data_IF_624035272632
#
_entry.id   IF_624035272632
#
_cell.length_a   1.000
_cell.length_b   1.000
_cell.length_c   1.000
_cell.angle_alpha   90.00
_cell.angle_beta   90.00
_cell.angle_gamma   90.00
#
_symmetry.space_group_name_H-M   'P 1'
#
loop_
_entity.id
_entity.type
_entity.pdbx_description
1 polymer ?
#
# COMPACT_ATOMS: atom_id res chain seq x y z
N UNK A 1 -32.05 71.83 -13.24
CA UNK A 1 -33.45 71.49 -13.78
C UNK A 1 -33.75 71.06 -13.90
N UNK A 2 -34.59 69.91 -12.77
CA UNK A 2 -36.20 70.16 -12.69
C UNK A 2 -36.55 69.20 -13.94
N UNK A 3 -37.53 68.26 -13.22
CA UNK A 3 -39.02 67.48 -11.95
C UNK A 3 -38.27 66.55 -11.81
N UNK A 4 -38.61 65.80 -10.68
CA UNK A 4 -39.80 65.88 -9.78
C UNK A 4 -40.93 64.40 -10.51
N UNK A 5 -41.32 63.35 -9.50
CA UNK A 5 -41.65 62.18 -9.77
C UNK A 5 -43.33 62.38 -9.62
N UNK A 6 -44.29 61.48 -8.89
CA UNK A 6 -44.27 60.48 -8.23
C UNK A 6 -45.48 59.03 -8.49
N UNK A 7 -45.37 57.92 -7.53
CA UNK A 7 -46.31 56.75 -7.08
C UNK A 7 -45.96 55.82 -8.14
N UNK A 8 -45.94 54.57 -7.60
CA UNK A 8 -46.41 54.21 -6.54
C UNK A 8 -47.26 52.80 -6.97
N UNK A 9 -47.05 51.48 -6.68
CA UNK A 9 -48.16 50.62 -7.15
C UNK A 9 -47.01 49.10 -7.10
N UNK A 10 -47.44 48.91 -5.81
CA UNK A 10 -46.80 47.07 -5.34
C UNK A 10 -46.93 45.94 -6.49
N UNK A 11 -46.32 45.03 -6.98
CA UNK A 11 -46.78 43.53 -7.33
C UNK A 11 -45.25 42.79 -6.73
N UNK A 12 -45.99 41.54 -6.01
CA UNK A 12 -45.70 40.07 -5.70
C UNK A 12 -44.22 39.83 -6.02
N UNK A 13 -43.88 39.54 -4.55
CA UNK A 13 -42.68 38.54 -4.99
C UNK A 13 -43.26 37.15 -5.30
N UNK A 14 -42.41 36.66 -6.62
CA UNK A 14 -42.27 35.42 -6.76
C UNK A 14 -40.76 34.85 -6.31
N UNK A 15 -40.87 33.70 -5.41
CA UNK A 15 -39.58 33.41 -4.79
C UNK A 15 -39.33 32.29 -5.91
N UNK A 16 -37.60 32.88 -6.55
CA UNK A 16 -36.99 31.57 -6.91
C UNK A 16 -36.38 30.81 -6.17
N UNK A 17 -36.68 29.60 -6.16
CA UNK A 17 -35.91 28.35 -5.02
C UNK A 17 -34.21 28.59 -5.61
N UNK A 18 -33.26 29.13 -5.03
CA UNK A 18 -32.02 28.45 -4.69
C UNK A 18 -31.79 27.34 -4.88
N UNK A 19 -31.64 26.29 -6.19
CA UNK A 19 -30.93 25.22 -6.49
C UNK A 19 -29.45 25.10 -4.96
N UNK A 20 -30.00 24.23 -4.14
CA UNK A 20 -28.68 24.11 -3.37
C UNK A 20 -28.07 23.05 -3.82
N UNK A 21 -26.53 23.80 -3.59
CA UNK A 21 -25.22 22.62 -3.67
C UNK A 21 -25.57 21.07 -3.79
N UNK A 22 -25.62 20.15 -3.81
CA UNK A 22 -25.12 19.07 -3.38
C UNK A 22 -24.77 18.94 -2.10
N UNK A 23 -25.61 18.45 -1.22
CA UNK A 23 -24.61 18.53 0.45
C UNK A 23 -23.72 16.79 0.15
N UNK A 24 -22.67 16.90 0.96
CA UNK A 24 -21.36 16.25 1.09
C UNK A 24 -22.32 14.84 1.65
N UNK A 25 -21.66 13.87 1.34
CA UNK A 25 -22.44 12.54 2.10
C UNK A 25 -22.06 12.94 3.48
N UNK A 26 -22.89 11.98 4.13
CA UNK A 26 -22.32 12.18 6.02
C UNK A 26 -21.58 11.34 6.18
N UNK A 27 -20.21 12.05 6.38
CA UNK A 27 -19.18 11.17 7.35
C UNK A 27 -20.01 10.50 8.47
N UNK A 28 -20.16 9.09 8.16
CA UNK A 28 -20.65 8.17 8.63
C UNK A 28 -19.71 7.26 9.59
N UNK A 29 -19.55 7.66 11.25
CA UNK A 29 -19.02 6.49 11.88
C UNK A 29 -18.42 5.06 11.72
N UNK A 30 -17.32 5.07 10.51
CA UNK A 30 -17.04 3.80 9.82
C UNK A 30 -15.94 4.07 8.49
N UNK A 31 -15.97 5.00 7.75
CA UNK A 31 -15.17 5.43 6.81
C UNK A 31 -13.37 4.59 7.60
N UNK A 32 -13.14 3.97 6.60
CA UNK A 32 -11.74 2.69 7.00
C UNK A 32 -11.35 4.56 6.72
N UNK A 33 -9.75 5.10 7.52
CA UNK A 33 -8.79 5.91 7.22
C UNK A 33 -7.58 4.92 7.60
N UNK A 34 -6.80 4.48 6.42
CA UNK A 34 -5.44 4.52 6.46
C UNK A 34 -4.70 5.56 6.17
N UNK A 35 -3.85 5.83 7.75
CA UNK A 35 -3.22 7.01 7.83
C UNK A 35 -1.72 6.49 7.62
N UNK A 36 -0.59 7.66 7.38
CA UNK A 36 0.52 6.96 7.38
C UNK A 36 1.28 6.64 8.51
N UNK A 37 0.57 6.47 9.84
CA UNK A 37 1.37 5.73 10.97
C UNK A 37 0.71 4.45 10.88
N UNK A 38 -0.47 4.42 10.02
CA UNK A 38 -1.13 2.98 9.83
C UNK A 38 -0.09 2.38 8.58
N UNK A 39 0.12 3.06 7.58
CA UNK A 39 0.44 2.02 6.45
C UNK A 39 2.27 2.16 6.69
N UNK A 40 3.03 3.13 7.05
CA UNK A 40 4.25 2.67 7.65
C UNK A 40 4.71 1.87 8.61
N UNK A 41 4.12 1.40 9.32
CA UNK A 41 4.09 0.62 10.47
C UNK A 41 3.78 -0.85 10.30
N UNK A 42 3.49 -0.90 8.99
CA UNK A 42 3.20 -2.26 8.67
C UNK A 42 2.07 -2.88 9.10
N UNK A 43 1.38 -1.66 10.25
CA UNK A 43 0.62 -2.20 11.27
C UNK A 43 -0.73 -2.20 10.54
N UNK A 44 -1.24 -3.18 10.04
CA UNK A 44 -3.08 -3.19 10.48
C UNK A 44 -2.90 -4.03 11.71
N UNK A 45 -2.33 -3.13 12.82
CA UNK A 45 -2.74 -3.56 14.01
C UNK A 45 -4.22 -3.34 14.58
N UNK A 46 -4.90 -4.74 14.71
CA UNK A 46 -6.12 -4.90 14.74
C UNK A 46 -6.76 -4.22 15.76
N UNK A 47 -6.61 -3.15 16.16
CA UNK A 47 -6.69 -2.33 17.82
C UNK A 47 -7.49 -0.38 17.33
N UNK A 48 -8.60 -0.47 16.32
CA UNK A 48 -9.44 0.60 16.59
C UNK A 48 -10.67 0.39 16.66
N UNK A 49 -11.47 -0.80 17.97
CA UNK A 49 -12.79 -0.38 18.25
C UNK A 49 -12.65 -1.31 19.47
N UNK A 50 -11.57 -1.27 20.68
CA UNK A 50 -12.07 -2.13 21.75
C UNK A 50 -12.71 -0.69 22.66
N UNK A 51 -13.82 -0.25 22.83
CA UNK A 51 -14.47 0.69 23.38
C UNK A 51 -15.84 0.87 22.78
N UNK A 52 -16.96 0.15 23.32
CA UNK A 52 -18.04 0.60 23.79
C UNK A 52 -19.45 0.66 22.57
N UNK A 53 -20.30 -0.18 22.33
CA UNK A 53 -21.66 0.64 22.39
C UNK A 53 -22.51 1.10 21.29
N UNK A 54 -23.14 0.08 20.45
CA UNK A 54 -24.29 0.23 19.71
C UNK A 54 -24.47 -1.53 19.30
N UNK A 55 -25.35 -1.78 19.94
CA UNK A 55 -26.29 -2.80 19.42
C UNK A 55 -26.94 -2.71 18.63
N UNK A 56 -27.17 -2.50 17.76
CA UNK A 56 -27.92 -2.50 16.78
C UNK A 56 -27.78 -3.81 15.67
N UNK A 57 -28.69 -4.72 15.93
CA UNK A 57 -28.71 -6.04 14.75
C UNK A 57 -29.57 -5.67 13.37
N UNK A 58 -28.79 -5.77 12.66
CA UNK A 58 -28.79 -4.90 11.45
C UNK A 58 -29.94 -6.07 10.37
N UNK A 59 -30.95 -6.58 11.43
CA UNK A 59 -32.15 -7.68 11.27
C UNK A 59 -33.64 -6.70 10.68
N UNK A 60 -33.53 -5.43 11.01
CA UNK A 60 -34.56 -4.46 11.48
C UNK A 60 -34.37 -3.54 10.10
N UNK A 61 -33.43 -3.21 9.51
CA UNK A 61 -33.51 -2.09 7.96
C UNK A 61 -33.96 -2.99 6.74
N UNK A 62 -34.46 -4.35 6.33
CA UNK A 62 -34.66 -4.55 5.36
C UNK A 62 -36.45 -4.72 5.25
N UNK A 63 -36.95 -4.02 5.64
CA UNK A 63 -38.57 -3.40 5.79
C UNK A 63 -38.54 -2.70 4.07
N UNK A 64 -38.31 -3.25 2.96
CA UNK A 64 -38.10 -2.30 1.45
C UNK A 64 -38.08 -3.12 0.78
N UNK A 65 -39.27 -3.43 -0.37
CA UNK A 65 -39.54 -4.14 -1.71
C UNK A 65 -39.25 -3.35 -2.47
N UNK A 66 -37.60 -3.48 -2.81
CA UNK A 66 -37.70 -2.97 -4.46
C UNK A 66 -36.97 -4.09 -5.02
N UNK A 67 -37.65 -4.42 -5.99
CA UNK A 67 -37.30 -5.47 -7.30
C UNK A 67 -35.76 -4.57 -7.89
N UNK A 68 -34.62 -5.38 -7.69
CA UNK A 68 -33.76 -5.26 -8.33
C UNK A 68 -33.54 -6.60 -8.40
N UNK A 69 -33.34 -6.41 -9.97
CA UNK A 69 -32.82 -7.50 -10.85
C UNK A 69 -31.13 -7.56 -10.59
N UNK A 70 -31.45 -8.73 -9.71
CA UNK A 70 -30.05 -9.39 -9.21
C UNK A 70 -28.80 -8.94 -10.62
N UNK A 71 -28.27 -8.48 -10.89
CA UNK A 71 -27.40 -9.38 -11.96
C UNK A 71 -27.04 -10.70 -11.81
N UNK A 72 -26.92 -11.46 -12.56
CA UNK A 72 -26.76 -13.18 -12.61
C UNK A 72 -25.43 -12.80 -13.41
N UNK A 73 -24.17 -12.47 -11.92
CA UNK A 73 -22.84 -13.23 -12.00
C UNK A 73 -22.73 -14.20 -11.46
N UNK A 74 -22.86 -15.11 -12.62
CA UNK A 74 -22.45 -16.51 -12.75
C UNK A 74 -21.07 -16.36 -12.17
N UNK A 75 -21.18 -16.75 -11.21
CA UNK A 75 -19.81 -16.61 -10.12
C UNK A 75 -18.93 -17.26 -10.79
N UNK A 76 -17.58 -17.27 -11.34
CA UNK A 76 -16.60 -17.80 -11.77
C UNK A 76 -16.08 -18.72 -11.57
N UNK A 77 -16.41 -20.19 -11.59
CA UNK A 77 -16.14 -21.62 -10.72
C UNK A 77 -14.74 -21.55 -11.19
N UNK A 78 -13.64 -20.98 -10.27
CA UNK A 78 -12.34 -21.21 -10.41
C UNK A 78 -12.16 -22.27 -9.87
N UNK A 79 -11.77 -23.31 -9.80
CA UNK A 79 -11.35 -24.78 -9.29
C UNK A 79 -9.83 -24.26 -8.13
N UNK A 80 -9.50 -22.79 -8.81
CA UNK A 80 -8.17 -23.11 -7.56
C UNK A 80 -8.72 -22.21 -5.93
N UNK A 81 -7.48 -22.41 -5.40
CA UNK A 81 -7.95 -22.20 -3.59
C UNK A 81 -7.24 -20.56 -3.93
N UNK A 82 -8.08 -19.66 -3.00
CA UNK A 82 -7.12 -18.77 -2.45
C UNK A 82 -5.93 -18.99 -1.64
N UNK A 83 -4.63 -18.22 -1.72
CA UNK A 83 -3.42 -18.38 -0.96
C UNK A 83 -3.38 -17.29 -0.16
N UNK A 84 -4.02 -17.57 1.09
CA UNK A 84 -4.11 -17.03 2.20
C UNK A 84 -3.55 -17.10 2.63
N UNK A 85 -2.86 -15.87 4.10
CA UNK A 85 -2.66 -16.19 5.40
C UNK A 85 -3.36 -16.39 5.95
N UNK A 86 -3.30 -17.02 7.20
CA UNK A 86 -4.76 -17.24 8.00
C UNK A 86 -4.95 -16.08 8.95
N UNK A 87 -5.80 -15.30 8.66
CA UNK A 87 -5.79 -14.41 9.67
C UNK A 87 -6.83 -14.59 11.23
N UNK A 88 -7.12 -15.64 11.49
CA UNK A 88 -8.47 -16.21 12.17
C UNK A 88 -7.83 -15.54 13.77
N UNK A 89 -6.49 -16.40 13.57
CA UNK A 89 -6.06 -15.97 15.04
C UNK A 89 -6.42 -14.40 15.67
N UNK A 90 -5.78 -13.53 14.68
CA UNK A 90 -6.08 -12.04 13.94
C UNK A 90 -7.40 -11.41 14.45
N UNK A 91 -8.27 -12.30 14.01
CA UNK A 91 -9.70 -12.07 14.16
C UNK A 91 -10.46 -12.14 15.21
N UNK A 92 -9.68 -13.37 16.47
CA UNK A 92 -10.40 -13.92 17.37
C UNK A 92 -9.67 -13.04 17.91
N UNK A 93 -8.54 -12.48 17.97
CA UNK A 93 -8.19 -11.35 18.72
C UNK A 93 -8.80 -10.10 18.60
N UNK A 94 -8.76 -9.88 17.88
CA UNK A 94 -10.02 -8.27 17.71
C UNK A 94 -11.57 -8.29 17.98
N UNK A 95 -11.66 -9.68 17.77
CA UNK A 95 -13.34 -9.74 18.07
C UNK A 95 -13.76 -10.15 19.87
N UNK A 96 -12.18 -10.43 20.26
CA UNK A 96 -12.06 -11.02 21.68
C UNK A 96 -12.73 -12.30 21.99
N UNK A 97 -12.42 -12.99 21.02
CA UNK A 97 -12.91 -14.43 21.01
C UNK A 97 -12.12 -15.67 20.71
N UNK A 98 -10.38 -14.86 21.13
CA UNK A 98 -9.61 -15.64 21.87
C UNK A 98 -9.11 -15.83 23.15
N UNK A 99 -9.22 -17.01 23.18
CA UNK A 99 -9.48 -17.59 24.87
C UNK A 99 -7.74 -17.31 25.01
N UNK A 100 -7.22 -16.73 26.01
CA UNK A 100 -6.04 -17.09 26.45
C UNK A 100 -6.09 -17.09 27.53
N UNK A 101 -5.69 -18.48 28.44
CA UNK A 101 -5.34 -18.88 29.66
C UNK A 101 -5.17 -17.85 30.75
N UNK A 102 -5.79 -18.04 32.02
CA UNK A 102 -5.26 -16.90 32.60
C UNK A 102 -4.26 -17.07 33.53
N UNK A 103 -3.71 -18.13 33.73
CA UNK A 103 -2.55 -18.83 34.11
C UNK A 103 -1.74 -18.98 32.87
N UNK A 104 -0.50 -18.05 32.68
CA UNK A 104 0.38 -18.70 31.46
C UNK A 104 1.36 -18.89 32.44
N UNK A 105 2.14 -20.21 32.46
CA UNK A 105 3.56 -20.76 32.65
C UNK A 105 4.51 -20.53 31.84
N UNK A 106 5.46 -19.85 32.25
CA UNK A 106 6.75 -19.85 30.89
C UNK A 106 6.77 -21.29 30.70
N UNK A 107 6.89 -22.01 29.44
CA UNK A 107 7.55 -23.25 29.37
C UNK A 107 8.74 -22.99 28.20
N UNK A 108 9.93 -24.20 28.84
CA UNK A 108 10.71 -24.47 28.08
C UNK A 108 12.00 -23.32 28.14
N UNK A 109 13.35 -23.37 27.62
CA UNK A 109 14.19 -22.35 27.87
C UNK A 109 14.30 -20.87 27.84
N UNK A 110 15.29 -20.81 28.52
CA UNK A 110 15.17 -18.83 28.28
C UNK A 110 16.10 -18.87 27.22
N UNK A 111 15.73 -17.93 26.38
CA UNK A 111 16.38 -17.07 25.35
C UNK A 111 17.08 -16.13 25.56
N UNK A 112 18.38 -15.38 24.49
CA UNK A 112 18.54 -14.20 24.87
C UNK A 112 17.20 -13.53 23.83
N UNK A 113 17.04 -13.56 22.91
CA UNK A 113 15.80 -13.43 22.23
C UNK A 113 14.83 -13.85 21.84
N UNK A 114 13.33 -13.73 21.50
CA UNK A 114 12.25 -14.89 20.72
C UNK A 114 12.19 -13.32 19.66
N UNK A 115 12.10 -14.31 18.43
CA UNK A 115 11.27 -13.47 17.43
C UNK A 115 10.34 -14.26 16.85
N UNK A 116 9.53 -13.26 16.29
CA UNK A 116 7.72 -13.40 16.52
C UNK A 116 7.62 -12.94 14.94
N UNK A 117 7.11 -13.96 14.53
CA UNK A 117 6.82 -14.58 12.74
C UNK A 117 8.30 -14.55 11.99
N UNK A 118 7.93 -15.24 11.21
CA UNK A 118 8.75 -15.85 9.95
C UNK A 118 8.39 -14.90 8.84
N UNK A 119 8.27 -14.07 8.60
CA UNK A 119 8.41 -13.25 7.43
C UNK A 119 9.43 -12.20 7.12
N UNK A 120 10.25 -11.99 6.06
CA UNK A 120 11.33 -11.22 6.08
C UNK A 120 11.92 -10.12 7.05
N UNK A 121 10.98 -9.57 7.45
CA UNK A 121 11.24 -8.87 8.63
C UNK A 121 11.97 -9.49 9.74
N UNK A 122 11.22 -10.06 10.25
CA UNK A 122 11.63 -11.31 11.75
C UNK A 122 12.63 -11.85 11.11
N UNK A 123 12.79 -12.40 10.09
CA UNK A 123 14.21 -13.27 9.52
C UNK A 123 15.24 -12.54 9.85
N UNK A 124 15.45 -11.07 9.21
CA UNK A 124 16.72 -10.19 9.29
C UNK A 124 16.58 -9.76 10.68
N UNK A 125 15.32 -9.37 11.63
CA UNK A 125 15.95 -9.06 12.95
C UNK A 125 16.34 -10.15 13.57
N UNK A 126 15.94 -11.55 13.04
CA UNK A 126 17.14 -12.69 14.28
C UNK A 126 18.20 -12.82 13.52
N UNK A 127 18.90 -12.68 12.08
CA UNK A 127 19.82 -12.83 11.45
C UNK A 127 20.88 -11.61 12.37
N UNK A 128 19.95 -10.12 12.42
CA UNK A 128 20.82 -9.25 12.79
C UNK A 128 21.10 -9.38 14.27
N UNK A 129 20.04 -9.78 15.33
CA UNK A 129 20.76 -10.14 16.81
C UNK A 129 21.77 -10.65 16.90
N UNK A 130 21.79 -12.02 16.12
CA UNK A 130 23.01 -12.90 15.95
C UNK A 130 24.40 -12.47 15.71
N UNK A 131 24.22 -11.56 14.75
CA UNK A 131 25.40 -10.64 14.07
C UNK A 131 25.78 -9.22 15.18
N UNK A 132 24.76 -9.32 16.20
CA UNK A 132 24.82 -8.73 17.44
C UNK A 132 25.55 -8.93 18.71
N UNK A 133 26.03 -10.41 18.01
CA UNK A 133 26.44 -11.24 19.24
C UNK A 133 25.44 -11.98 20.37
N UNK A 134 24.24 -12.13 20.00
CA UNK A 134 23.62 -13.16 20.81
C UNK A 134 23.57 -14.26 20.41
N UNK A 135 23.44 -15.49 21.21
CA UNK A 135 23.84 -16.47 20.72
C UNK A 135 22.70 -17.62 20.60
N UNK A 136 21.47 -17.43 21.41
CA UNK A 136 20.63 -18.03 21.37
C UNK A 136 19.35 -17.20 21.57
N UNK A 137 19.18 -16.54 20.12
CA UNK A 137 17.86 -16.38 18.97
C UNK A 137 17.14 -17.29 18.31
N UNK A 138 15.58 -17.56 19.22
CA UNK A 138 15.07 -18.12 18.11
C UNK A 138 13.52 -17.49 17.94
N UNK A 139 12.82 -18.19 16.24
CA UNK A 139 12.23 -17.31 15.63
C UNK A 139 10.80 -18.20 15.72
N UNK A 140 9.43 -18.00 16.29
CA UNK A 140 8.05 -18.64 15.89
C UNK A 140 7.45 -18.15 14.51
N UNK A 141 7.01 -18.84 13.73
CA UNK A 141 5.59 -18.45 12.86
C UNK A 141 4.96 -18.77 12.67
N UNK A 142 3.83 -18.88 13.18
CA UNK A 142 2.26 -19.17 13.26
C UNK A 142 1.97 -19.69 12.01
N UNK A 143 2.66 -19.90 10.42
CA UNK A 143 1.73 -20.69 9.48
C UNK A 143 3.12 -22.34 9.59
N UNK A 144 2.67 -23.12 8.80
CA UNK A 144 3.70 -24.02 8.52
C UNK A 144 4.87 -23.33 7.59
N UNK A 145 4.79 -22.51 7.10
CA UNK A 145 5.62 -21.76 6.52
C UNK A 145 6.76 -20.62 6.83
N UNK A 146 7.82 -20.54 5.97
CA UNK A 146 8.02 -19.19 6.53
C UNK A 146 8.25 -18.62 5.32
N UNK A 147 8.09 -16.72 5.29
CA UNK A 147 8.91 -15.82 4.52
C UNK A 147 7.55 -14.72 4.20
N UNK A 148 6.37 -15.12 5.20
CA UNK A 148 5.25 -13.97 4.82
C UNK A 148 4.78 -13.98 3.32
N UNK A 149 4.24 -12.83 3.38
CA UNK A 149 4.65 -12.29 2.20
C UNK A 149 5.22 -12.35 0.88
N UNK A 150 6.86 -13.38 1.18
CA UNK A 150 7.72 -13.85 0.34
C UNK A 150 7.76 -15.30 0.07
N UNK A 151 6.75 -15.52 -0.31
CA UNK A 151 5.66 -16.61 -1.22
C UNK A 151 6.05 -17.33 -2.40
N UNK A 152 6.32 -18.30 -2.69
CA UNK A 152 6.35 -19.39 -3.89
C UNK A 152 5.16 -20.60 -3.70
N UNK A 153 4.89 -20.99 -4.76
CA UNK A 153 4.23 -21.95 -5.68
C UNK A 153 5.03 -22.78 -6.47
N UNK A 154 4.36 -24.30 -6.92
CA UNK A 154 5.80 -25.05 -7.93
C UNK A 154 4.00 -25.13 -8.95
N UNK A 155 4.77 -25.07 -10.38
CA UNK A 155 4.12 -25.58 -10.85
C UNK A 155 4.60 -26.00 -12.41
N UNK A 156 4.49 -26.96 -13.42
CA UNK A 156 4.63 -27.42 -14.18
C UNK A 156 6.45 -27.39 -14.53
N UNK A 157 7.52 -27.47 -13.05
CA UNK A 157 8.53 -27.48 -13.53
C UNK A 157 9.08 -26.12 -12.97
N UNK A 158 8.43 -25.08 -12.85
CA UNK A 158 8.47 -24.00 -12.58
C UNK A 158 8.37 -23.23 -11.21
N UNK A 159 8.83 -22.77 -10.31
CA UNK A 159 8.42 -21.89 -9.28
C UNK A 159 8.03 -20.64 -9.54
N UNK A 160 6.52 -20.53 -9.54
CA UNK A 160 5.88 -18.86 -9.49
C UNK A 160 6.10 -18.03 -7.97
N UNK A 161 5.77 -16.92 -7.75
CA UNK A 161 5.41 -15.80 -6.50
C UNK A 161 4.11 -16.03 -6.48
N UNK A 162 3.68 -16.14 -5.02
CA UNK A 162 2.34 -15.90 -4.77
C UNK A 162 1.75 -14.68 -4.74
N UNK A 163 2.88 -13.77 -4.59
CA UNK A 163 2.36 -12.00 -3.75
C UNK A 163 3.51 -11.23 -4.58
N UNK A 164 5.03 -11.04 -3.11
CA UNK A 164 5.86 -10.25 -3.83
C UNK A 164 6.94 -10.79 -4.50
N UNK A 165 7.48 -10.15 -5.72
CA UNK A 165 7.94 -11.09 -7.02
C UNK A 165 9.50 -10.26 -6.97
N UNK A 166 9.86 -8.84 -6.97
CA UNK A 166 10.57 -7.88 -7.16
C UNK A 166 11.26 -7.22 -5.68
N UNK A 167 12.58 -6.85 -6.09
CA UNK A 167 13.24 -6.24 -5.17
C UNK A 167 14.14 -4.45 -5.65
N UNK A 168 14.06 -3.78 -5.62
CA UNK A 168 15.13 -2.45 -6.14
C UNK A 168 16.48 -2.80 -5.91
N UNK A 169 17.12 -2.25 -6.57
CA UNK A 169 18.42 -2.43 -6.74
C UNK A 169 18.87 -1.59 -5.36
N UNK A 170 20.30 -1.87 -4.88
CA UNK A 170 20.30 -1.43 -3.96
C UNK A 170 20.37 0.51 -3.84
N UNK A 171 20.44 1.14 -3.00
CA UNK A 171 20.19 2.74 -2.85
C UNK A 171 20.70 3.21 -2.17
N UNK A 172 21.39 2.36 -0.59
CA UNK A 172 21.66 2.92 0.18
C UNK A 172 22.89 1.51 0.91
N UNK A 173 23.73 1.99 2.02
CA UNK A 173 24.72 0.89 2.32
C UNK A 173 24.68 -0.24 2.93
N UNK A 174 23.36 0.30 3.75
CA UNK A 174 22.71 -0.61 4.48
C UNK A 174 22.17 -2.10 3.27
N UNK A 175 21.33 -2.23 2.13
CA UNK A 175 20.63 -2.85 1.46
C UNK A 175 21.91 -3.31 0.24
N UNK A 176 23.07 -2.44 0.30
CA UNK A 176 24.09 -2.87 -0.44
C UNK A 176 24.97 -4.25 -0.12
N UNK A 177 25.01 -3.50 1.04
CA UNK A 177 25.97 -4.90 2.01
C UNK A 177 24.91 -6.09 2.67
N UNK A 178 23.82 -6.05 2.54
CA UNK A 178 22.55 -7.07 2.56
C UNK A 178 22.94 -7.92 1.21
N UNK A 179 22.83 -7.36 0.40
CA UNK A 179 22.53 -7.38 -0.91
C UNK A 179 24.06 -8.64 -1.33
N UNK A 180 25.10 -7.81 -1.21
CA UNK A 180 26.63 -8.72 -0.84
C UNK A 180 26.32 -9.82 -0.11
N UNK A 181 25.81 -10.13 1.04
CA UNK A 181 26.04 -11.23 2.02
C UNK A 181 24.65 -11.90 1.67
N UNK A 182 24.09 -11.83 1.15
CA UNK A 182 23.04 -12.63 0.48
C UNK A 182 23.48 -13.42 -0.75
N UNK A 183 24.79 -12.67 -1.66
CA UNK A 183 24.90 -13.04 -2.91
C UNK A 183 24.07 -12.76 -4.37
N UNK A 184 22.84 -11.67 -4.23
CA UNK A 184 22.87 -10.99 -5.10
C UNK A 184 23.92 -9.90 -5.80
N UNK A 185 24.73 -9.41 -4.95
CA UNK A 185 25.63 -8.50 -5.49
C UNK A 185 26.57 -8.88 -5.51
N UNK A 186 27.38 -9.40 -6.64
CA UNK A 186 28.72 -10.33 -6.74
C UNK A 186 29.79 -9.19 -6.84
N UNK A 187 29.68 -7.93 -6.68
CA UNK A 187 30.68 -7.30 -6.56
C UNK A 187 30.58 -5.83 -6.59
N UNK A 188 31.22 -4.70 -6.98
CA UNK A 188 31.40 -3.18 -7.06
C UNK A 188 31.91 -3.16 -8.49
N UNK A 189 31.52 -2.26 -9.55
CA UNK A 189 32.14 -1.86 -10.30
C UNK A 189 33.22 -0.57 -10.42
N UNK A 190 33.93 -0.40 -11.44
CA UNK A 190 34.88 0.92 -10.91
C UNK A 190 34.22 2.18 -10.80
N UNK A 191 33.16 2.26 -11.38
CA UNK A 191 31.93 3.56 -10.69
C UNK A 191 31.12 3.80 -9.69
N UNK A 192 31.39 2.42 -9.47
CA UNK A 192 30.27 2.29 -7.89
C UNK A 192 29.28 1.71 -8.14
N UNK A 193 29.02 0.94 -9.29
CA UNK A 193 27.32 0.44 -9.69
C UNK A 193 27.85 -1.24 -9.17
N UNK A 194 26.47 -1.46 -7.99
CA UNK A 194 26.43 -2.75 -8.10
C UNK A 194 26.87 -4.06 -9.62
N UNK A 195 27.34 -4.83 -9.48
CA UNK A 195 27.26 -5.93 -9.95
C UNK A 195 26.38 -7.20 -9.81
N UNK A 196 25.28 -7.09 -10.53
CA UNK A 196 24.61 -8.32 -10.18
C UNK A 196 23.69 -9.12 -11.60
N UNK A 197 23.76 -10.24 -11.66
CA UNK A 197 23.61 -11.35 -12.71
C UNK A 197 22.20 -10.39 -13.36
N UNK A 198 22.71 -9.86 -15.13
CA UNK A 198 21.98 -9.87 -15.88
C UNK A 198 20.31 -10.39 -15.63
N UNK A 199 20.62 -11.87 -15.42
CA UNK A 199 19.78 -12.90 -15.57
C UNK A 199 18.48 -12.29 -14.14
N UNK A 200 18.92 -11.91 -13.55
CA UNK A 200 17.90 -11.19 -12.20
C UNK A 200 17.30 -10.04 -12.28
N UNK A 201 18.11 -9.20 -13.40
CA UNK A 201 17.18 -7.81 -13.52
C UNK A 201 16.40 -8.06 -14.51
N UNK A 202 14.84 -7.86 -14.31
CA UNK A 202 13.63 -7.41 -15.22
C UNK A 202 14.09 -6.55 -16.56
N UNK A 203 13.63 -6.39 -17.55
CA UNK A 203 13.80 -5.02 -18.50
C UNK A 203 12.85 -3.85 -17.39
N UNK A 204 13.67 -2.76 -17.24
CA UNK A 204 13.07 -2.12 -16.61
C UNK A 204 11.72 -1.43 -17.21
N UNK A 205 11.14 -0.77 -15.73
CA UNK A 205 9.34 -0.31 -16.30
C UNK A 205 9.06 0.24 -17.82
N UNK A 206 8.63 -0.74 -18.53
CA UNK A 206 8.00 0.07 -20.04
C UNK A 206 6.46 0.33 -19.34
N UNK A 207 6.83 1.64 -19.26
CA UNK A 207 5.15 1.96 -18.66
C UNK A 207 4.12 1.94 -19.54
N UNK A 208 3.10 1.06 -19.56
CA UNK A 208 2.27 1.05 -20.62
C UNK A 208 1.43 1.05 -20.16
N UNK A 209 0.13 2.07 -20.91
CA UNK A 209 -1.96 2.66 -20.49
C UNK A 209 -2.52 1.28 -21.54
N UNK A 210 -3.50 0.96 -21.16
CA UNK A 210 -4.32 0.08 -21.98
C UNK A 210 -5.38 0.91 -22.36
N UNK A 211 -5.90 2.03 -23.15
CA UNK A 211 -7.01 2.59 -23.56
C UNK A 211 -7.94 1.80 -24.69
N UNK A 212 -8.78 2.04 -24.49
CA UNK A 212 -9.87 0.90 -25.62
C UNK A 212 -9.07 -0.56 -26.04
N UNK A 213 -8.79 -0.97 -25.40
CA UNK A 213 -8.03 -2.08 -26.32
C UNK A 213 -6.77 -2.35 -26.88
N UNK A 214 -5.99 -0.85 -26.77
CA UNK A 214 -4.97 -0.13 -27.45
C UNK A 214 -3.61 0.11 -26.47
N UNK A 215 -2.52 -0.67 -26.31
CA UNK A 215 -1.74 -0.35 -25.40
C UNK A 215 -0.61 1.10 -25.89
N UNK A 216 -0.76 1.82 -25.19
CA UNK A 216 0.27 3.27 -25.26
C UNK A 216 1.42 2.72 -24.44
N UNK A 217 2.64 2.97 -25.04
CA UNK A 217 3.78 2.86 -24.40
C UNK A 217 4.29 4.19 -24.03
N UNK A 218 5.38 4.56 -22.94
CA UNK A 218 6.10 5.30 -22.73
C UNK A 218 6.47 6.13 -21.49
N UNK A 219 7.17 6.54 -21.18
CA UNK A 219 7.91 6.89 -19.87
C UNK A 219 6.80 7.56 -19.28
N UNK A 220 6.19 7.33 -17.79
CA UNK A 220 5.34 8.34 -16.58
C UNK A 220 6.16 8.39 -16.07
N UNK A 221 7.22 7.78 -15.15
CA UNK A 221 7.15 7.80 -13.92
C UNK A 221 9.01 8.09 -14.20
N UNK A 222 9.43 9.21 -13.59
CA UNK A 222 10.80 9.67 -13.60
C UNK A 222 11.29 10.31 -15.00
N UNK A 223 10.26 10.36 -15.71
CA UNK A 223 10.54 11.29 -16.91
C UNK A 223 9.26 12.20 -16.92
N UNK A 224 9.48 12.80 -18.21
CA UNK A 224 8.42 13.70 -18.75
C UNK A 224 7.13 13.15 -19.34
N UNK A 225 5.80 12.72 -18.83
CA UNK A 225 4.75 11.77 -19.36
C UNK A 225 4.05 12.57 -20.59
N UNK A 226 4.15 13.65 -20.91
CA UNK A 226 3.68 14.51 -21.87
C UNK A 226 3.71 13.44 -23.21
N UNK A 227 5.22 13.08 -23.64
CA UNK A 227 5.43 12.59 -25.12
C UNK A 227 4.54 10.88 -25.10
N UNK A 228 4.41 10.22 -23.83
CA UNK A 228 3.38 9.00 -23.74
C UNK A 228 2.03 9.41 -23.92
N UNK A 229 1.64 10.25 -23.08
CA UNK A 229 -0.08 10.71 -23.11
C UNK A 229 -0.73 11.41 -24.40
N UNK A 230 0.44 12.66 -25.10
CA UNK A 230 0.18 13.13 -26.23
C UNK A 230 -0.53 11.46 -27.02
N UNK A 231 0.40 10.30 -27.61
CA UNK A 231 0.00 9.62 -28.00
C UNK A 231 -1.83 8.96 -27.95
N UNK A 232 -2.24 8.86 -26.67
CA UNK A 232 -3.33 8.12 -25.85
C UNK A 232 -4.94 9.11 -26.47
N UNK A 233 -5.92 8.94 -26.96
CA UNK A 233 -7.02 8.76 -27.42
C UNK A 233 -7.83 9.70 -26.20
N UNK A 234 -7.01 10.68 -25.94
CA UNK A 234 -7.63 11.87 -24.63
C UNK A 234 -8.13 12.80 -25.09
N UNK A 235 -9.67 13.12 -24.12
CA UNK A 235 -9.98 14.36 -24.80
C UNK A 235 -8.71 15.75 -24.28
N UNK A 236 -8.82 16.82 -24.80
CA UNK A 236 -8.05 17.61 -24.39
C UNK A 236 -7.71 18.16 -23.01
N UNK A 237 -8.61 18.45 -22.21
CA UNK A 237 -9.15 18.19 -21.03
C UNK A 237 -8.14 16.88 -20.01
N UNK A 238 -8.63 15.65 -20.44
CA UNK A 238 -8.07 14.22 -19.58
C UNK A 238 -6.70 14.57 -19.82
N UNK A 239 -6.23 14.65 -20.99
CA UNK A 239 -5.11 14.26 -21.41
C UNK A 239 -4.32 15.34 -20.41
N UNK A 240 -4.56 16.95 -20.46
CA UNK A 240 -3.81 17.76 -19.86
C UNK A 240 -3.69 17.31 -18.00
N UNK A 241 -5.00 16.90 -17.33
CA UNK A 241 -4.53 16.47 -16.12
C UNK A 241 -4.59 15.18 -15.56
N UNK A 242 -4.02 14.76 -16.78
CA UNK A 242 -3.26 12.95 -16.41
C UNK A 242 -1.90 13.68 -16.67
N UNK A 243 -1.06 14.41 -17.82
CA UNK A 243 -0.10 15.34 -17.76
C UNK A 243 0.23 15.84 -16.54
N UNK A 244 -0.60 16.33 -15.75
CA UNK A 244 -0.88 17.30 -14.68
C UNK A 244 -0.38 16.37 -13.22
N UNK A 245 -1.37 15.06 -13.39
CA UNK A 245 -0.93 13.93 -12.23
C UNK A 245 0.16 13.51 -11.89
N UNK A 246 0.96 12.87 -13.40
CA UNK A 246 2.17 11.92 -13.12
C UNK A 246 3.50 13.23 -12.84
N UNK A 247 2.91 14.69 -13.23
CA UNK A 247 4.18 15.42 -12.91
C UNK A 247 4.52 15.94 -11.64
N UNK A 248 2.90 15.87 -11.46
CA UNK A 248 2.97 16.99 -9.40
C UNK A 248 3.67 15.37 -8.79
N UNK A 249 3.28 13.83 -9.11
CA UNK A 249 3.57 12.29 -8.40
C UNK A 249 5.33 12.87 -8.67
N UNK A 250 5.76 12.66 -9.80
CA UNK A 250 7.26 12.60 -10.16
C UNK A 250 8.19 13.91 -9.15
N UNK A 251 7.24 15.45 -9.29
CA UNK A 251 7.30 16.54 -8.72
C UNK A 251 8.05 16.10 -6.90
N UNK A 252 7.46 15.24 -6.31
CA UNK A 252 7.00 15.37 -5.02
C UNK A 252 8.72 14.28 -4.70
N UNK A 253 8.88 13.85 -5.76
CA UNK A 253 10.18 12.76 -5.60
C UNK A 253 11.56 13.94 -4.78
N UNK A 254 11.54 14.96 -5.97
CA UNK A 254 12.62 15.95 -5.67
C UNK A 254 12.21 17.02 -4.75
N UNK A 255 10.85 16.78 -3.69
CA UNK A 255 10.73 18.21 -2.86
C UNK A 255 11.40 17.75 -1.95
N UNK A 256 11.70 18.70 -1.18
CA UNK A 256 12.21 19.01 0.13
C UNK A 256 11.62 20.13 0.86
N UNK A 257 11.33 19.96 2.62
CA UNK A 257 10.53 21.01 3.33
C UNK A 257 11.50 22.03 3.43
N UNK A 258 10.78 23.24 3.94
CA UNK A 258 11.68 24.41 4.68
C UNK A 258 13.08 24.10 5.72
N UNK A 259 13.19 22.52 6.13
CA UNK A 259 14.16 22.54 6.59
C UNK A 259 15.32 21.70 5.87
N UNK A 260 14.99 21.54 4.74
CA UNK A 260 16.37 21.16 3.73
C UNK A 260 15.97 19.17 3.68
N UNK A 261 15.29 18.98 4.23
CA UNK A 261 15.40 17.66 4.16
C UNK A 261 13.85 16.71 3.21
N UNK A 262 14.55 15.87 2.36
CA UNK A 262 13.44 15.20 1.06
C UNK A 262 11.87 15.50 1.97
N UNK A 263 11.00 15.12 1.14
CA UNK A 263 9.14 15.28 1.52
C UNK A 263 9.02 14.30 2.36
N UNK A 264 9.83 12.86 1.31
CA UNK A 264 9.30 11.31 1.98
C UNK A 264 11.02 10.69 1.70
N UNK A 265 11.22 10.18 2.75
CA UNK A 265 12.16 9.27 3.10
C UNK A 265 11.75 7.86 3.73
N UNK A 266 12.74 7.02 3.56
CA UNK A 266 13.05 5.48 4.36
C UNK A 266 14.22 5.29 5.00
N UNK A 267 13.90 5.29 6.16
CA UNK A 267 13.49 5.54 7.18
C UNK A 267 12.71 6.92 7.03
N UNK A 268 11.38 6.86 7.84
CA UNK A 268 10.60 7.71 7.43
C UNK A 268 10.73 8.78 8.39
N UNK A 269 11.85 9.29 9.46
CA UNK A 269 12.50 9.96 10.31
C UNK A 269 13.40 11.00 9.80
N UNK A 270 13.62 10.51 8.71
CA UNK A 270 14.74 11.17 7.64
C UNK A 270 14.14 11.86 6.74
N UNK A 271 12.90 12.08 6.52
CA UNK A 271 12.05 13.02 5.78
C UNK A 271 11.51 14.51 6.34
N UNK A 272 11.07 15.22 5.60
CA UNK A 272 10.72 16.57 6.55
C UNK A 272 9.64 16.59 7.72
N UNK A 273 9.89 17.58 8.22
CA UNK A 273 8.81 17.97 9.56
C UNK A 273 8.09 18.97 9.02
N UNK A 274 8.09 19.43 7.77
CA UNK A 274 7.53 20.58 7.41
C UNK A 274 5.82 20.24 7.68
N UNK A 275 5.50 21.24 8.07
CA UNK A 275 3.78 21.24 8.44
C UNK A 275 3.18 21.26 7.32
N UNK A 276 3.45 21.81 6.35
CA UNK A 276 2.59 21.97 4.98
C UNK A 276 2.74 20.68 3.86
N UNK A 277 3.77 19.82 4.30
CA UNK A 277 4.04 18.32 3.94
C UNK A 277 2.83 17.38 4.54
N UNK A 278 3.27 17.46 6.23
CA UNK A 278 2.69 17.07 7.49
C UNK A 278 0.71 16.66 7.24
N UNK A 279 0.70 18.06 7.16
CA UNK A 279 -0.66 18.44 6.59
C UNK A 279 -1.65 17.14 5.38
N UNK A 280 -1.12 16.93 4.41
CA UNK A 280 -1.13 15.71 3.51
C UNK A 280 -1.84 14.54 4.13
N UNK A 281 -1.14 14.51 5.37
CA UNK A 281 -1.72 13.04 6.14
C UNK A 281 -2.81 13.45 6.58
N UNK A 282 -3.75 14.39 6.81
CA UNK A 282 -4.90 15.07 7.33
C UNK A 282 -6.33 14.43 6.26
N UNK A 283 -5.87 14.69 4.59
CA UNK A 283 -6.56 14.82 3.91
C UNK A 283 -6.26 13.15 2.71
N UNK A 284 -7.65 13.05 2.41
CA UNK A 284 -7.34 11.37 1.54
C UNK A 284 -6.65 12.01 -0.18
N UNK A 285 -6.31 11.23 -0.80
CA UNK A 285 -5.66 11.32 -1.86
C UNK A 285 -6.73 11.67 -2.59
N UNK A 286 -8.40 11.50 -2.49
CA UNK A 286 -9.45 12.01 -3.18
C UNK A 286 -9.48 13.13 -3.13
N UNK A 287 -9.38 13.66 -1.87
CA UNK A 287 -9.40 15.39 -1.72
C UNK A 287 -8.51 15.79 -1.83
N UNK A 288 -7.54 15.34 -1.92
CA UNK A 288 -5.94 16.09 -2.94
C UNK A 288 -6.35 16.21 -4.25
N UNK A 289 -6.68 15.31 -4.81
CA UNK A 289 -7.14 14.86 -6.17
C UNK A 289 -8.02 16.03 -6.69
N UNK A 290 -9.32 16.17 -5.90
CA UNK A 290 -10.41 17.24 -6.06
C UNK A 290 -9.78 18.69 -5.75
N UNK A 291 -8.91 18.90 -4.78
CA UNK A 291 -7.81 20.00 -4.89
C UNK A 291 -7.62 20.47 -6.23
N UNK A 292 -6.40 19.91 -6.79
CA UNK A 292 -6.40 19.87 -7.90
C UNK A 292 -6.51 20.36 -9.24
N UNK A 293 -8.03 20.13 -8.85
CA UNK A 293 -8.91 20.18 -10.11
C UNK A 293 -9.15 19.02 -11.48
N UNK A 294 -8.74 17.99 -11.26
CA UNK A 294 -8.22 16.87 -11.98
C UNK A 294 -9.66 16.59 -12.30
N UNK A 295 -9.90 16.03 -13.68
CA UNK A 295 -11.54 15.41 -14.04
C UNK A 295 -11.60 13.88 -13.97
N UNK A 296 -13.02 13.41 -14.32
CA UNK A 296 -13.34 12.21 -13.64
C UNK A 296 -12.46 11.18 -14.31
N UNK A 297 -11.54 11.39 -15.13
CA UNK A 297 -10.90 10.29 -16.03
C UNK A 297 -9.19 10.13 -15.03
N UNK A 298 -8.93 11.56 -14.42
CA UNK A 298 -7.97 11.08 -13.80
C UNK A 298 -8.07 11.24 -12.35
N UNK A 299 -9.35 11.08 -12.21
CA UNK A 299 -9.61 10.74 -10.48
C UNK A 299 -9.54 9.10 -10.65
N UNK A 300 -10.66 8.26 -11.30
CA UNK A 300 -10.34 7.06 -11.82
C UNK A 300 -8.75 6.58 -11.91
N UNK A 301 -8.15 6.98 -12.24
CA UNK A 301 -6.98 6.74 -12.28
C UNK A 301 -5.72 6.77 -10.85
N UNK A 302 -6.48 7.61 -9.98
CA UNK A 302 -5.74 7.80 -8.83
C UNK A 302 -6.21 6.89 -8.12
N UNK A 303 -7.81 6.37 -8.38
CA UNK A 303 -8.58 5.37 -7.36
C UNK A 303 -7.90 4.30 -7.67
N UNK A 304 -7.37 4.04 -9.29
CA UNK A 304 -6.63 2.90 -9.25
C UNK A 304 -5.35 2.43 -8.77
N UNK A 305 -4.60 3.49 -9.05
CA UNK A 305 -3.30 3.87 -8.42
C UNK A 305 -3.36 3.63 -6.74
N UNK A 306 -4.25 4.16 -5.94
CA UNK A 306 -4.76 3.84 -4.84
C UNK A 306 -4.43 2.43 -4.34
N UNK A 307 -6.15 1.78 -5.14
CA UNK A 307 -6.32 0.32 -4.63
C UNK A 307 -5.16 -0.41 -5.47
N UNK A 308 -4.27 -0.34 -6.32
CA UNK A 308 -3.32 -1.30 -6.71
C UNK A 308 -1.85 -1.17 -5.67
N UNK A 309 -1.62 0.03 -5.11
CA UNK A 309 -0.28 0.32 -4.61
C UNK A 309 -0.45 0.31 -2.57
N UNK A 310 -1.51 0.90 -2.83
CA UNK A 310 -1.38 0.90 -1.15
C UNK A 310 -3.09 -0.24 -0.30
N UNK A 311 -3.41 -0.98 -1.31
CA UNK A 311 -4.62 -1.73 -1.45
C UNK A 311 -6.52 -0.77 -0.88
N UNK A 312 -6.14 0.32 -0.78
CA UNK A 312 -7.44 1.08 -0.73
C UNK A 312 -7.92 2.09 -1.70
N UNK A 313 -8.96 2.47 -1.82
CA UNK A 313 -9.59 3.18 -2.30
C UNK A 313 -9.01 4.45 -2.59
N UNK A 314 -8.96 5.92 -2.90
CA UNK A 314 -8.30 7.13 -2.26
C UNK A 314 -9.07 7.95 -1.96
N UNK A 315 -10.27 7.59 -1.80
CA UNK A 315 -10.93 7.89 -0.60
C UNK A 315 -11.07 8.03 1.00
N UNK A 316 -10.17 6.78 1.21
CA UNK A 316 -9.56 5.96 2.75
C UNK A 316 -8.10 6.24 2.48
N UNK A 317 -7.12 6.40 1.67
CA UNK A 317 -6.24 6.26 1.23
C UNK A 317 -5.43 7.80 1.88
N UNK A 318 -4.40 8.04 3.28
CA UNK A 318 -3.79 9.35 2.82
C UNK A 318 -3.36 9.80 2.16
N UNK A 319 -3.49 11.24 1.44
CA UNK A 319 -2.43 11.61 0.30
C UNK A 319 -0.95 11.75 0.65
N UNK A 320 -0.69 11.48 2.34
CA UNK A 320 1.06 11.21 2.66
C UNK A 320 1.31 9.93 2.44
N UNK A 321 0.33 9.42 2.34
CA UNK A 321 0.96 7.58 2.36
C UNK A 321 0.98 7.43 0.56
N UNK A 322 -0.25 7.70 -0.17
CA UNK A 322 0.06 7.79 -1.49
C UNK A 322 0.84 8.12 -1.97
N UNK A 323 1.38 9.32 -1.63
CA UNK A 323 2.43 10.01 -2.84
C UNK A 323 3.58 9.95 -2.16
N UNK A 324 3.99 9.41 -0.80
CA UNK A 324 5.34 9.12 -0.48
C UNK A 324 5.38 7.59 -0.96
N UNK A 325 4.24 6.56 -0.84
CA UNK A 325 5.07 5.07 -1.67
C UNK A 325 4.80 5.54 -3.37
N UNK A 326 4.33 6.14 -3.91
CA UNK A 326 4.88 6.34 -5.43
C UNK A 326 6.00 6.96 -5.95
N UNK A 327 6.43 7.83 -4.92
CA UNK A 327 7.48 8.73 -5.26
C UNK A 327 8.29 7.88 -4.98
N UNK A 328 8.71 7.47 -3.78
CA UNK A 328 9.80 6.64 -3.29
C UNK A 328 10.17 5.28 -4.37
N UNK A 329 8.72 4.20 -4.51
CA UNK A 329 8.94 3.22 -4.77
C UNK A 329 9.63 2.98 -6.40
N UNK A 330 8.83 4.11 -7.15
CA UNK A 330 8.69 3.84 -8.89
C UNK A 330 10.49 4.46 -9.54
N UNK A 331 9.84 3.70 -10.51
CA UNK A 331 11.34 4.10 -11.85
C UNK A 331 12.37 3.56 -12.02
N UNK A 332 12.64 2.23 -10.89
CA UNK A 332 13.99 1.54 -11.10
C UNK A 332 13.79 0.51 -11.72
N UNK A 333 15.47 -0.20 -12.27
CA UNK A 333 15.44 -1.35 -12.27
C UNK A 333 15.08 -2.71 -11.17
N UNK A 334 14.07 -3.16 -11.41
CA UNK A 334 13.57 -4.51 -10.19
C UNK A 334 14.59 -5.60 -10.83
N UNK A 335 15.33 -6.09 -9.78
CA UNK A 335 15.58 -7.40 -9.29
C UNK A 335 14.45 -8.62 -9.21
N UNK A 336 14.25 -9.69 -9.89
CA UNK A 336 13.73 -10.57 -9.99
C UNK A 336 14.64 -11.42 -9.56
N UNK A 337 14.09 -12.95 -8.63
CA UNK A 337 14.91 -13.46 -7.69
C UNK A 337 13.72 -15.11 -8.41
N UNK A 338 14.54 -16.53 -8.69
CA UNK A 338 13.70 -17.13 -9.33
C UNK A 338 12.71 -17.92 -8.02
N UNK A 339 11.60 -17.95 -8.12
CA UNK A 339 10.27 -18.21 -7.00
C UNK A 339 10.26 -16.45 -6.18
N UNK A 340 9.96 -15.35 -7.09
CA UNK A 340 10.25 -13.99 -6.43
C UNK A 340 10.71 -13.85 -5.18
N UNK A 341 10.55 -13.35 -4.41
CA UNK A 341 10.89 -12.86 -2.96
C UNK A 341 11.05 -14.07 -1.64
N UNK A 342 10.35 -15.20 -2.22
CA UNK A 342 10.29 -16.38 -1.65
C UNK A 342 12.25 -16.89 -1.17
N UNK A 343 12.57 -16.47 -2.47
CA UNK A 343 14.42 -17.21 -2.84
C UNK A 343 15.17 -15.90 -1.17
N UNK A 344 14.65 -14.57 -1.32
CA UNK A 344 15.49 -13.65 -0.17
C UNK A 344 15.04 -14.32 1.22
N UNK A 345 13.68 -14.80 1.35
CA UNK A 345 13.43 -15.53 2.98
C UNK A 345 13.91 -16.88 3.16
N UNK A 346 13.95 -17.82 2.03
CA UNK A 346 15.21 -19.03 2.19
C UNK A 346 16.42 -18.85 2.45
N UNK A 347 17.04 -17.67 1.74
CA UNK A 347 18.64 -17.06 2.10
C UNK A 347 18.26 -16.31 2.80
N UNK A 348 17.72 -16.13 3.93
CA UNK A 348 17.95 -15.44 5.48
C UNK A 348 16.93 -16.45 6.23
N UNK A 349 16.60 -17.35 6.07
CA UNK A 349 16.39 -18.84 7.01
C UNK A 349 17.95 -19.67 7.08
N UNK A 350 18.49 -19.90 5.77
CA UNK A 350 20.02 -20.38 5.94
C UNK A 350 20.86 -19.33 6.78
N UNK A 351 20.91 -18.24 6.76
CA UNK A 351 21.82 -17.42 7.74
C UNK A 351 21.52 -17.54 9.23
N UNK A 352 19.69 -17.91 9.73
CA UNK A 352 19.26 -17.85 11.09
C UNK A 352 19.17 -19.45 11.56
N UNK A 353 19.29 -20.10 10.30
CA UNK A 353 19.55 -21.57 10.87
C UNK A 353 18.15 -21.83 11.19
N UNK A 354 17.93 -23.21 10.16
CA UNK A 354 16.02 -24.01 10.38
C UNK A 354 16.03 -24.44 12.05
N UNK A 355 17.10 -24.87 12.50
CA UNK A 355 16.78 -25.33 14.15
C UNK A 355 16.56 -24.89 15.05
N UNK A 356 17.00 -23.28 14.47
CA UNK A 356 16.13 -21.92 15.77
C UNK A 356 14.91 -21.77 15.22
N UNK A 357 14.01 -21.89 13.94
CA UNK A 357 13.21 -21.44 13.17
C UNK A 357 11.56 -22.36 13.83
N UNK A 358 11.03 -22.23 14.13
CA UNK A 358 9.94 -22.83 14.69
C UNK A 358 7.93 -22.68 14.38
N UNK A 359 7.70 -23.22 12.70
CA UNK A 359 6.53 -23.20 12.55
C UNK A 359 5.66 -24.08 13.07
N UNK A 360 4.21 -23.59 12.52
CA UNK A 360 3.16 -23.59 13.45
C UNK A 360 2.67 -23.49 14.29
N UNK A 361 3.53 -22.25 15.11
CA UNK A 361 3.36 -21.90 16.57
C UNK A 361 2.32 -20.75 16.51
N UNK A 362 0.90 -21.29 16.64
CA UNK A 362 -0.09 -20.56 16.89
C UNK A 362 -1.32 -21.06 16.23
N UNK A 363 -1.11 -22.18 15.36
CA UNK A 363 -2.64 -22.93 15.13
C UNK A 363 -2.70 -23.08 16.24
N UNK A 364 -4.18 -23.39 16.91
CA UNK A 364 -5.28 -24.08 17.78
C UNK A 364 -5.47 -25.32 16.64
N UNK A 365 -4.98 -26.34 17.09
CA UNK A 365 -5.68 -27.84 16.83
C UNK A 365 -7.59 -27.53 16.03
N UNK A 366 -7.65 -28.54 15.27
CA UNK A 366 -9.05 -27.85 14.53
C UNK A 366 -10.15 -28.48 15.22
#
# INVERSE_FOLDING_TARGET
MVARGPAGGGRRRTGGARAGSPAAPPEGPGARRITRRLFLNGSLKATLAASLASRLSLGALLGGQAGGVKPATAARRYDGELIEESYDIAHRLRDGTLVIPSSLVPEGPLHDAIVLGGGVSGLMAAWELERGGLSDVVLYEKEDYIGGNARKGHANGTDYTCATWSVVRPKDPFLLKLFQDLGIVQGIAADGTPRIDPLLVGPGPDNNVLVDGTWYRGPMYGADPAEAIQRMPLSERDRKDEIEFYRDMNGWADKRGRDGRPAFAMPVEEGSRDPGILELDRITMLEYARRKGWGAYTLSEVDDWSTSDIGGQASEVSAYAFLSFNSLGQGGEDITLPGGNAWLAGRLTDKVGVDRTRTGAGRVAP
#
